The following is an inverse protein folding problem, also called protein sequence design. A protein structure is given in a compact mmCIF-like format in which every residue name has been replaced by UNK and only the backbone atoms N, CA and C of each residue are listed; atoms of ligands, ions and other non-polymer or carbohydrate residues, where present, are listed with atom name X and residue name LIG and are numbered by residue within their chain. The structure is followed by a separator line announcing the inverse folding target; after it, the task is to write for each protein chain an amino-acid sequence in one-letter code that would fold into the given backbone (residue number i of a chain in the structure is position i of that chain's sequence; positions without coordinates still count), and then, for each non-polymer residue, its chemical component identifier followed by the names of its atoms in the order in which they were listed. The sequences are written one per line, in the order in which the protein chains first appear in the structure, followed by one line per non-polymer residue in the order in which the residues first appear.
data_IF_093072616327
#
_entry.id   IF_093072616327
#
_cell.length_a   1.000
_cell.length_b   1.000
_cell.length_c   1.000
_cell.angle_alpha   90.00
_cell.angle_beta   90.00
_cell.angle_gamma   90.00
#
_symmetry.space_group_name_H-M   'P 1'
#
loop_
_entity.id
_entity.type
_entity.pdbx_description
1 polymer ?
#
# COMPACT_ATOMS: atom_id res chain seq x y z
N UNK A 1 22.54 62.40 -55.62
CA UNK A 1 22.49 61.24 -55.71
C UNK A 1 21.31 60.37 -54.52
N UNK A 2 19.74 60.22 -55.39
CA UNK A 2 19.07 59.87 -54.67
C UNK A 2 18.93 58.08 -54.83
N UNK A 3 18.50 57.37 -54.22
CA UNK A 3 18.07 55.68 -54.12
C UNK A 3 18.62 55.52 -53.09
N UNK A 4 17.18 55.31 -52.25
CA UNK A 4 16.09 54.17 -52.03
C UNK A 4 16.52 52.75 -51.56
N UNK A 5 15.28 52.65 -50.42
CA UNK A 5 14.68 51.50 -50.17
C UNK A 5 15.75 50.69 -49.27
N UNK A 6 15.89 49.79 -47.82
CA UNK A 6 14.27 49.03 -48.12
C UNK A 6 14.07 49.45 -46.30
N UNK A 7 12.74 48.95 -45.82
CA UNK A 7 12.30 48.48 -44.40
C UNK A 7 12.21 46.79 -44.39
N UNK A 8 12.55 46.88 -43.26
CA UNK A 8 12.51 45.32 -42.41
C UNK A 8 12.13 45.62 -40.84
N UNK A 9 11.07 45.75 -40.50
CA UNK A 9 10.33 45.70 -38.98
C UNK A 9 10.46 44.17 -38.32
N UNK A 10 11.67 43.63 -37.67
CA UNK A 10 11.94 43.14 -36.77
C UNK A 10 11.07 42.71 -35.77
N UNK A 11 9.79 42.09 -35.55
CA UNK A 11 8.89 42.27 -34.64
C UNK A 11 9.40 40.87 -33.59
N UNK A 12 10.21 41.91 -32.43
CA UNK A 12 10.60 41.02 -31.42
C UNK A 12 9.36 40.03 -30.49
N UNK A 13 9.01 39.03 -31.03
CA UNK A 13 8.15 37.91 -30.84
C UNK A 13 9.08 37.38 -29.01
N UNK A 14 8.53 38.09 -27.97
CA UNK A 14 8.88 37.57 -26.64
C UNK A 14 9.07 35.67 -26.99
N UNK A 15 9.72 34.91 -26.65
CA UNK A 15 9.99 34.00 -26.01
C UNK A 15 9.80 34.14 -24.84
N UNK A 16 8.30 33.27 -24.80
CA UNK A 16 7.21 33.10 -23.65
C UNK A 16 8.19 31.57 -23.05
N UNK A 17 9.32 31.62 -22.78
CA UNK A 17 10.23 30.62 -21.83
C UNK A 17 8.49 29.78 -21.46
N UNK A 18 8.08 29.08 -22.13
CA UNK A 18 7.30 27.78 -21.34
C UNK A 18 8.51 27.12 -20.59
N UNK A 19 8.22 27.47 -19.37
CA UNK A 19 8.98 26.37 -18.57
C UNK A 19 8.18 25.12 -18.68
N UNK A 20 8.21 24.13 -19.96
CA UNK A 20 8.72 22.73 -19.56
C UNK A 20 8.57 22.43 -17.91
N UNK A 21 8.09 21.72 -17.11
CA UNK A 21 8.68 21.20 -16.07
C UNK A 21 9.04 19.85 -17.14
N UNK A 22 10.10 19.78 -17.42
CA UNK A 22 10.57 18.52 -17.67
C UNK A 22 10.65 17.70 -16.20
N UNK A 23 9.89 17.00 -16.23
CA UNK A 23 10.23 15.88 -15.33
C UNK A 23 11.76 15.19 -15.62
N UNK A 24 12.01 16.05 -14.70
CA UNK A 24 13.74 15.01 -14.73
C UNK A 24 13.68 13.83 -14.19
N UNK A 25 13.57 13.04 -15.06
CA UNK A 25 13.88 11.12 -14.76
C UNK A 25 15.14 11.63 -13.68
N UNK A 26 14.69 10.79 -12.50
CA UNK A 26 15.73 10.79 -11.05
C UNK A 26 17.34 10.64 -11.68
N UNK A 27 17.75 12.18 -11.68
CA UNK A 27 19.53 12.01 -11.52
C UNK A 27 20.17 11.25 -10.59
N UNK A 28 21.04 10.74 -10.94
CA UNK A 28 21.56 9.62 -9.90
C UNK A 28 21.24 9.29 -9.12
N UNK A 29 20.09 8.07 -9.25
CA UNK A 29 19.46 7.41 -8.23
C UNK A 29 18.74 7.80 -7.31
N UNK A 30 18.21 9.39 -7.06
CA UNK A 30 17.23 10.17 -6.09
C UNK A 30 15.96 9.75 -6.26
N UNK A 31 15.49 9.41 -4.98
CA UNK A 31 14.58 8.90 -5.09
C UNK A 31 13.36 9.98 -5.79
N UNK A 32 12.27 9.62 -6.26
CA UNK A 32 11.00 10.68 -6.92
C UNK A 32 10.21 11.22 -5.72
N UNK A 33 10.03 12.54 -5.65
CA UNK A 33 9.76 13.66 -5.14
C UNK A 33 8.09 13.12 -4.78
N UNK A 34 8.16 12.68 -3.39
CA UNK A 34 7.13 12.08 -3.09
C UNK A 34 7.22 10.90 -2.44
N UNK A 35 8.11 9.68 -2.81
CA UNK A 35 8.22 8.50 -2.25
C UNK A 35 9.08 8.52 -0.57
N UNK A 36 9.45 8.95 -0.26
CA UNK A 36 9.48 9.42 1.21
C UNK A 36 8.23 9.53 1.80
N UNK A 37 7.50 10.67 1.62
CA UNK A 37 5.98 11.10 1.93
C UNK A 37 4.81 9.85 2.06
N UNK A 38 4.93 8.69 1.27
CA UNK A 38 4.38 7.59 1.20
C UNK A 38 4.63 6.75 1.89
N UNK A 39 6.05 6.12 2.24
CA UNK A 39 6.61 5.08 2.75
C UNK A 39 6.84 5.46 4.33
N UNK A 40 6.60 6.76 5.04
CA UNK A 40 6.89 6.96 6.15
C UNK A 40 5.55 6.39 7.12
N UNK A 41 4.38 6.09 6.52
CA UNK A 41 3.50 5.22 7.28
C UNK A 41 3.38 4.01 7.80
N UNK A 42 4.54 3.22 7.51
CA UNK A 42 5.15 2.29 8.09
C UNK A 42 4.59 0.93 6.87
N UNK A 43 5.06 -0.30 7.79
CA UNK A 43 4.43 -1.10 6.41
C UNK A 43 3.91 -2.41 6.80
N UNK A 44 3.25 -3.63 6.23
CA UNK A 44 2.77 -4.71 6.51
C UNK A 44 3.98 -5.46 6.01
N UNK A 45 4.45 -6.76 6.85
CA UNK A 45 5.68 -7.62 6.70
C UNK A 45 4.54 -8.72 6.32
N UNK A 46 4.93 -9.28 5.47
CA UNK A 46 3.33 -10.56 5.17
C UNK A 46 5.08 -11.88 4.87
N UNK A 47 4.77 -12.51 5.28
CA UNK A 47 5.25 -14.57 5.10
C UNK A 47 3.90 -15.24 4.50
N UNK A 48 4.30 -15.82 3.47
CA UNK A 48 3.41 -16.76 3.09
C UNK A 48 4.02 -17.98 2.50
N UNK A 49 3.84 -19.43 3.47
CA UNK A 49 4.35 -20.07 3.34
C UNK A 49 3.28 -21.53 2.85
N UNK A 50 3.69 -22.43 1.73
CA UNK A 50 2.60 -22.69 0.59
C UNK A 50 3.41 -24.11 -0.22
N UNK A 51 2.47 -24.35 -1.08
CA UNK A 51 3.09 -24.79 -1.99
C UNK A 51 2.42 -24.76 -3.94
N UNK A 52 3.35 -24.33 -4.55
CA UNK A 52 2.95 -23.92 -5.65
C UNK A 52 1.86 -24.70 -6.75
N UNK A 53 1.05 -24.29 -7.65
CA UNK A 53 0.84 -25.22 -8.72
C UNK A 53 0.97 -26.48 -9.19
N UNK A 54 2.09 -25.98 -9.38
CA UNK A 54 3.29 -27.02 -9.74
C UNK A 54 3.48 -28.32 -8.90
N UNK A 55 3.18 -27.96 -7.82
CA UNK A 55 3.43 -28.92 -6.28
C UNK A 55 4.64 -28.93 -5.86
N UNK A 56 5.77 -27.06 -6.54
CA UNK A 56 6.96 -26.96 -5.24
C UNK A 56 6.50 -26.18 -4.41
N UNK A 57 6.90 -26.47 -3.02
CA UNK A 57 6.79 -25.63 -1.85
C UNK A 57 7.38 -24.39 -2.11
N UNK A 58 7.10 -23.46 -1.35
CA UNK A 58 7.49 -22.05 -1.29
C UNK A 58 7.32 -21.68 0.28
N UNK A 59 8.37 -20.84 0.72
CA UNK A 59 8.29 -20.39 1.98
C UNK A 59 8.71 -18.28 1.47
N UNK A 60 8.07 -17.29 1.37
CA UNK A 60 7.85 -16.01 1.02
C UNK A 60 8.32 -14.83 1.70
N UNK A 61 9.05 -14.20 2.15
CA UNK A 61 8.87 -12.99 3.25
C UNK A 61 8.82 -11.55 2.22
N UNK A 62 8.15 -10.67 2.48
CA UNK A 62 8.21 -9.46 1.61
C UNK A 62 7.30 -8.28 2.40
N UNK A 63 7.84 -7.33 1.89
CA UNK A 63 7.45 -5.61 3.06
C UNK A 63 6.63 -4.92 2.08
N UNK A 64 5.08 -4.53 2.28
CA UNK A 64 4.48 -3.65 1.42
C UNK A 64 4.23 -3.11 2.49
N UNK A 65 4.86 -1.33 1.49
CA UNK A 65 5.64 -0.09 2.55
C UNK A 65 4.50 0.93 1.94
N UNK A 66 4.65 1.05 1.03
CA UNK A 66 3.67 2.35 0.42
C UNK A 66 2.25 2.67 0.28
N UNK A 67 2.13 3.57 0.89
CA UNK A 67 0.24 3.96 1.18
C UNK A 67 -0.40 4.41 -0.67
N UNK A 68 -1.26 5.12 -0.41
CA UNK A 68 -2.40 5.95 -1.79
C UNK A 68 -1.99 6.75 -2.08
N UNK A 69 -1.36 7.37 -2.76
CA UNK A 69 -1.38 8.72 -3.12
C UNK A 69 -2.28 9.84 -3.42
N UNK A 70 -3.70 9.47 -3.46
CA UNK A 70 -4.66 9.88 -3.69
C UNK A 70 -5.91 10.31 -2.36
N UNK A 71 -6.03 11.79 -2.21
CA UNK A 71 -6.67 11.95 -0.97
C UNK A 71 -7.94 11.40 -0.71
N UNK A 72 -8.74 10.98 -2.08
CA UNK A 72 -10.14 10.29 -1.63
C UNK A 72 -10.22 8.85 -1.47
N UNK A 73 -8.87 8.16 -1.14
CA UNK A 73 -8.23 7.07 -1.29
C UNK A 73 -7.66 6.66 0.30
N UNK A 74 -7.71 7.74 1.34
CA UNK A 74 -7.15 7.35 2.62
C UNK A 74 -7.71 6.74 3.29
N UNK A 75 -9.38 7.12 3.07
CA UNK A 75 -10.66 6.54 4.21
C UNK A 75 -10.50 5.34 3.77
N UNK A 76 -10.21 4.82 3.05
CA UNK A 76 -10.08 3.23 2.69
C UNK A 76 -8.88 2.24 2.97
N UNK A 77 -7.60 2.99 2.98
CA UNK A 77 -6.54 2.63 2.52
C UNK A 77 -5.39 3.05 3.83
N UNK A 78 -5.88 3.94 4.53
CA UNK A 78 -4.38 4.57 6.04
C UNK A 78 -5.29 5.04 6.71
N UNK A 79 -6.88 4.66 6.80
CA UNK A 79 -7.51 5.20 7.87
C UNK A 79 -7.64 4.78 9.28
N UNK A 80 -7.48 5.53 10.87
CA UNK A 80 -8.32 4.94 11.64
C UNK A 80 -10.20 5.55 11.57
N UNK A 81 -10.93 5.31 11.93
CA UNK A 81 -11.62 5.71 12.36
C UNK A 81 -12.42 5.35 13.92
N UNK A 82 -13.05 6.69 14.81
CA UNK A 82 -13.24 6.78 15.94
C UNK A 82 -15.37 6.59 16.23
N UNK A 83 -15.59 5.35 16.66
CA UNK A 83 -16.89 5.35 17.58
C UNK A 83 -16.94 5.48 18.99
N UNK A 84 -17.11 6.26 19.35
CA UNK A 84 -16.66 6.07 20.97
C UNK A 84 -15.35 5.23 21.21
N UNK A 85 -15.80 4.07 22.23
CA UNK A 85 -13.87 3.31 22.59
C UNK A 85 -14.48 2.31 21.33
N UNK A 86 -14.44 2.29 20.34
CA UNK A 86 -14.77 1.06 19.52
C UNK A 86 -13.67 1.64 18.00
N UNK A 87 -13.21 1.38 17.65
CA UNK A 87 -11.72 2.13 16.32
C UNK A 87 -12.05 0.89 15.42
N UNK A 88 -12.13 1.52 13.98
CA UNK A 88 -12.05 0.50 12.92
C UNK A 88 -11.06 1.01 12.20
N UNK A 89 -10.11 0.19 11.73
CA UNK A 89 -8.46 0.25 10.91
C UNK A 89 -8.61 -0.15 10.06
N UNK A 90 -8.50 1.06 8.21
CA UNK A 90 -8.47 0.42 7.09
C UNK A 90 -6.86 0.74 6.83
N UNK A 91 -6.41 -0.41 6.30
CA UNK A 91 -5.04 -0.39 6.00
C UNK A 91 -5.17 -1.05 4.64
N UNK A 92 -3.79 -0.39 3.46
CA UNK A 92 -3.83 -0.73 2.20
C UNK A 92 -2.29 -0.41 2.08
N UNK A 93 -1.44 -1.49 1.76
CA UNK A 93 0.12 -1.01 1.25
C UNK A 93 0.36 -2.09 -0.02
N UNK A 94 1.19 -1.02 -0.83
CA UNK A 94 1.38 -1.22 -2.24
C UNK A 94 2.84 -1.91 -2.06
N UNK A 95 3.37 -2.96 -2.63
CA UNK A 95 4.47 -3.29 -3.28
C UNK A 95 5.57 -2.48 -3.01
N UNK A 96 5.20 -1.67 -4.02
CA UNK A 96 6.44 -0.73 -4.96
C UNK A 96 4.99 0.50 -4.86
N UNK A 97 5.75 1.65 -5.56
CA UNK A 97 4.79 3.17 -5.52
C UNK A 97 3.78 3.19 -6.35
N UNK A 98 2.72 3.52 -5.86
CA UNK A 98 1.44 3.67 -6.81
C UNK A 98 1.51 4.24 -8.33
N UNK A 99 2.70 4.98 -8.34
CA UNK A 99 2.90 5.68 -9.51
C UNK A 99 2.45 4.90 -11.18
N UNK A 100 2.37 3.55 -11.14
CA UNK A 100 2.65 2.66 -12.00
C UNK A 100 1.23 1.90 -11.88
N UNK A 101 0.19 2.50 -12.71
CA UNK A 101 -0.72 2.06 -13.23
C UNK A 101 -1.16 0.49 -13.66
N UNK A 102 0.17 0.52 -13.81
CA UNK A 102 0.04 -1.53 -14.27
C UNK A 102 0.53 -2.49 -13.44
N UNK A 103 1.34 -1.93 -12.29
CA UNK A 103 2.11 -2.71 -11.21
C UNK A 103 1.62 -2.19 -9.24
N UNK A 104 0.33 -3.18 -9.43
CA UNK A 104 -0.30 -3.07 -7.86
C UNK A 104 -0.31 -4.32 -7.46
N UNK A 105 0.93 -4.72 -6.80
CA UNK A 105 0.81 -5.66 -5.56
C UNK A 105 0.29 -5.38 -4.50
N UNK A 106 -0.74 -5.69 -4.20
CA UNK A 106 -1.14 -4.77 -2.62
C UNK A 106 -1.26 -6.19 -1.47
N UNK A 107 -1.40 -5.36 -0.12
CA UNK A 107 -1.56 -6.44 0.95
C UNK A 107 -2.74 -4.92 1.72
N UNK A 108 -4.29 -5.50 2.44
CA UNK A 108 -5.04 -4.54 2.60
C UNK A 108 -5.76 -5.37 3.55
N UNK A 109 -6.24 -4.98 4.79
CA UNK A 109 -7.13 -5.52 5.87
C UNK A 109 -7.59 -4.30 6.30
N UNK A 110 -8.77 -5.31 6.80
CA UNK A 110 -10.17 -4.46 7.95
C UNK A 110 -9.47 -4.50 9.48
N UNK A 111 -9.27 -3.82 10.29
CA UNK A 111 -9.54 -4.33 11.91
C UNK A 111 -10.09 -3.61 12.81
N UNK A 112 -11.12 -4.69 13.70
CA UNK A 112 -11.91 -3.60 14.32
C UNK A 112 -11.30 -3.64 15.78
N UNK A 113 -11.28 -3.05 16.54
CA UNK A 113 -11.18 -3.38 17.92
C UNK A 113 -12.40 -2.47 18.41
N UNK A 114 -13.22 -3.67 19.81
CA UNK A 114 -14.31 -3.07 20.45
C UNK A 114 -13.69 -2.48 21.65
N UNK A 115 -14.26 -1.79 22.49
CA UNK A 115 -14.00 -1.17 23.89
C UNK A 115 -12.77 -1.22 23.63
N UNK A 116 -11.79 -0.45 23.16
CA UNK A 116 -10.19 -0.44 23.23
C UNK A 116 -9.82 0.46 24.41
N UNK A 117 -8.69 0.07 25.34
CA UNK A 117 -8.56 0.63 26.23
C UNK A 117 -9.09 0.01 27.35
N UNK A 118 -10.61 -1.33 27.57
CA UNK A 118 -11.18 -1.51 28.27
C UNK A 118 -10.85 -2.95 28.34
N UNK A 119 -11.60 -3.23 29.55
CA UNK A 119 -10.85 -5.00 30.21
C UNK A 119 -11.76 -5.57 29.35
N UNK A 120 -12.62 -5.41 28.39
CA UNK A 120 -13.63 -6.19 27.62
C UNK A 120 -13.44 -5.74 26.15
N UNK A 121 -11.90 -5.58 25.93
CA UNK A 121 -11.54 -5.32 24.31
C UNK A 121 -11.23 -6.45 24.08
N UNK A 122 -11.51 -6.61 22.48
CA UNK A 122 -11.41 -7.09 21.67
C UNK A 122 -11.12 -6.76 20.49
N UNK A 123 -10.51 -7.96 19.67
CA UNK A 123 -9.34 -7.27 18.33
C UNK A 123 -10.03 -8.04 17.50
N UNK A 124 -10.34 -7.99 16.32
CA UNK A 124 -10.75 -8.81 14.85
C UNK A 124 -10.18 -8.40 13.92
N UNK A 125 -9.91 -9.08 12.81
CA UNK A 125 -9.03 -8.77 11.94
C UNK A 125 -10.51 -9.07 10.57
N UNK A 126 -11.15 -8.51 10.39
CA UNK A 126 -12.38 -8.50 9.40
C UNK A 126 -12.57 -8.96 8.22
N UNK A 127 -10.99 -8.53 7.61
CA UNK A 127 -10.99 -8.84 6.50
C UNK A 127 -9.44 -8.88 5.50
N UNK A 128 -8.72 -9.37 5.13
CA UNK A 128 -7.43 -9.70 4.78
C UNK A 128 -7.46 -9.91 3.35
N UNK A 129 -6.89 -9.13 2.31
CA UNK A 129 -6.80 -9.10 1.18
C UNK A 129 -5.56 -9.29 0.61
N UNK A 130 -4.82 -9.83 -0.31
CA UNK A 130 -3.62 -10.03 -1.34
C UNK A 130 -4.25 -9.45 -2.59
N UNK A 131 -3.63 -8.25 -3.42
CA UNK A 131 -3.55 -8.75 -4.82
C UNK A 131 -2.60 -8.56 -5.63
N UNK A 132 -2.51 -9.58 -7.19
CA UNK A 132 -1.62 -9.47 -7.64
C UNK A 132 -0.18 -9.61 -7.28
N UNK A 133 -0.11 -10.44 -6.40
CA UNK A 133 1.37 -10.82 -5.73
C UNK A 133 1.95 -12.08 -6.55
N UNK A 134 3.33 -11.53 -6.78
CA UNK A 134 3.62 -12.57 -8.24
C UNK A 134 4.79 -13.34 -7.19
N UNK A 135 4.43 -14.78 -6.73
CA UNK A 135 5.59 -15.57 -6.66
C UNK A 135 6.24 -16.18 -7.55
N UNK A 136 7.23 -15.73 -7.66
CA UNK A 136 8.41 -16.00 -8.53
C UNK A 136 9.47 -17.07 -8.13
N UNK A 137 9.58 -17.96 -8.40
CA UNK A 137 10.94 -19.25 -8.45
C UNK A 137 12.22 -19.10 -9.23
N UNK A 138 13.07 -19.98 -8.59
CA UNK A 138 14.00 -20.10 -8.97
C UNK A 138 14.71 -20.63 -10.39
N UNK A 139 13.36 -21.17 -10.89
CA UNK A 139 13.14 -21.91 -12.08
C UNK A 139 12.73 -21.21 -12.57
N UNK A 140 12.84 -20.12 -12.74
CA UNK A 140 12.22 -18.88 -13.43
C UNK A 140 10.87 -19.41 -13.79
N UNK A 141 9.61 -19.70 -13.27
CA UNK A 141 8.36 -19.99 -13.03
C UNK A 141 8.00 -18.79 -11.87
N UNK A 142 6.58 -18.58 -12.14
CA UNK A 142 5.79 -17.50 -11.70
C UNK A 142 4.36 -18.16 -11.39
N UNK A 143 3.32 -17.59 -10.19
CA UNK A 143 2.16 -17.44 -10.26
C UNK A 143 2.11 -16.35 -9.49
N UNK A 144 0.64 -15.71 -9.52
CA UNK A 144 -0.02 -14.68 -8.91
C UNK A 144 -0.77 -15.62 -7.88
N UNK A 145 -0.77 -14.58 -6.82
CA UNK A 145 -1.90 -14.39 -5.44
C UNK A 145 -2.32 -12.98 -5.58
N UNK A 146 -3.94 -13.28 -5.93
CA UNK A 146 -5.23 -12.30 -5.92
C UNK A 146 -6.40 -12.88 -4.79
N UNK A 147 -6.02 -12.57 -4.09
CA UNK A 147 -7.17 -13.39 -3.41
C UNK A 147 -7.89 -12.48 -2.20
N UNK A 148 -8.96 -12.54 -1.75
CA UNK A 148 -10.03 -12.18 0.01
C UNK A 148 -10.03 -13.23 0.50
N UNK A 149 -9.35 -13.12 1.74
CA UNK A 149 -9.24 -14.47 2.59
C UNK A 149 -10.37 -14.51 4.07
N UNK A 150 -10.93 -15.29 4.39
CA UNK A 150 -11.39 -15.58 5.51
C UNK A 150 -11.12 -15.30 6.41
N UNK A 151 -10.88 -14.63 7.57
CA UNK A 151 -10.41 -13.91 8.61
C UNK A 151 -10.81 -14.39 10.13
N UNK A 152 -11.90 -15.41 9.88
CA UNK A 152 -12.42 -16.06 11.09
C UNK A 152 -11.90 -16.69 11.80
N UNK A 153 -10.61 -17.86 11.38
CA UNK A 153 -9.47 -18.31 12.17
C UNK A 153 -8.65 -17.30 12.40
N UNK A 154 -8.23 -15.97 12.50
CA UNK A 154 -7.42 -15.52 12.43
C UNK A 154 -6.92 -15.21 14.16
N UNK A 155 -5.33 -15.42 14.16
CA UNK A 155 -5.09 -15.21 15.50
C UNK A 155 -4.46 -14.05 15.80
N UNK A 156 -4.37 -12.71 16.49
CA UNK A 156 -3.96 -11.74 16.57
C UNK A 156 -3.39 -11.64 17.90
N UNK A 157 -1.89 -11.44 17.88
CA UNK A 157 -1.16 -11.16 19.12
C UNK A 157 -0.50 -9.96 18.95
N UNK A 158 0.08 -9.17 20.35
CA UNK A 158 1.33 -8.32 20.31
C UNK A 158 -0.02 -6.79 19.70
N UNK A 159 -1.32 -6.53 20.02
CA UNK A 159 -1.83 -5.35 19.87
C UNK A 159 -1.74 -4.18 20.69
N UNK A 160 -0.98 -3.33 19.99
CA UNK A 160 -0.75 -1.94 20.10
C UNK A 160 -1.37 -0.57 19.64
N UNK A 161 -2.28 0.20 19.91
CA UNK A 161 -2.45 1.39 19.33
C UNK A 161 -2.58 2.27 20.55
N UNK A 162 -0.66 3.00 19.76
CA UNK A 162 -0.83 4.74 20.40
C UNK A 162 -1.66 5.93 19.99
N UNK A 163 -2.38 6.52 20.29
CA UNK A 163 -3.12 7.54 19.81
C UNK A 163 -2.35 8.58 19.81
N UNK A 164 -1.58 8.65 20.53
CA UNK A 164 -0.56 9.96 20.41
C UNK A 164 0.08 9.96 19.04
N UNK A 165 0.04 8.84 18.53
CA UNK A 165 1.34 8.81 17.24
C UNK A 165 0.23 8.41 15.97
N UNK A 166 -0.57 7.93 16.59
CA UNK A 166 -1.45 7.26 15.76
C UNK A 166 -1.19 5.85 14.91
N UNK A 167 -0.16 5.43 15.75
CA UNK A 167 0.90 4.30 15.27
C UNK A 167 -0.27 2.77 16.12
N UNK A 168 -0.76 2.19 14.78
CA UNK A 168 -0.84 0.25 15.01
C UNK A 168 0.11 -0.31 14.49
N UNK A 169 0.25 -1.29 15.71
CA UNK A 169 1.31 -2.44 15.97
C UNK A 169 0.69 -3.66 16.54
N UNK A 170 0.58 -4.90 15.70
CA UNK A 170 0.29 -6.48 15.63
C UNK A 170 0.74 -7.18 14.85
N UNK A 171 0.66 -8.38 15.28
CA UNK A 171 0.90 -9.54 14.16
C UNK A 171 -0.39 -10.59 14.46
N UNK A 172 -0.58 -10.97 13.20
CA UNK A 172 -1.71 -12.12 12.85
C UNK A 172 -0.88 -12.96 12.11
N UNK A 173 -1.83 -14.26 11.54
CA UNK A 173 -1.55 -15.70 11.62
C UNK A 173 -2.77 -16.42 11.11
N UNK A 174 -3.14 -16.99 10.27
CA UNK A 174 -3.92 -17.80 9.89
C UNK A 174 -3.75 -18.86 8.60
N UNK A 175 -4.88 -19.61 8.11
CA UNK A 175 -4.51 -20.63 7.32
C UNK A 175 -5.86 -20.63 6.06
N UNK A 176 -5.35 -20.32 5.27
CA UNK A 176 -6.27 -20.40 4.07
C UNK A 176 -5.84 -21.76 3.47
N UNK A 177 -7.49 -22.43 3.20
CA UNK A 177 -7.46 -23.75 2.43
C UNK A 177 -7.20 -23.60 1.30
N UNK A 178 -6.97 -25.09 0.88
CA UNK A 178 -6.45 -25.01 -0.92
C UNK A 178 -8.03 -24.53 -1.59
N UNK A 179 -9.37 -24.88 -1.10
CA UNK A 179 -10.27 -24.11 -2.29
C UNK A 179 -10.47 -22.97 -2.33
N UNK A 180 -9.44 -21.70 -1.72
CA UNK A 180 -9.65 -20.22 -0.99
C UNK A 180 -8.42 -19.85 -1.53
N UNK A 181 -7.44 -20.66 -2.15
CA UNK A 181 -6.38 -19.97 -2.43
C UNK A 181 -5.88 -20.06 -3.69
N UNK A 182 -5.71 -19.39 -4.73
CA UNK A 182 -4.89 -19.56 -6.00
C UNK A 182 -3.45 -20.40 -6.71
N UNK A 183 -3.19 -20.92 -5.44
CA UNK A 183 -2.25 -22.08 -5.82
C UNK A 183 -2.79 -23.67 -6.12
N UNK A 184 -4.43 -23.76 -5.33
CA UNK A 184 -4.59 -24.81 -5.10
C UNK A 184 -4.39 -25.48 -4.18
N UNK A 185 -3.66 -25.38 -3.32
CA UNK A 185 -3.08 -25.73 -2.13
C UNK A 185 -3.06 -24.80 -0.72
N UNK A 186 -3.21 -25.98 0.31
CA UNK A 186 -3.32 -24.81 1.61
C UNK A 186 -2.36 -23.73 1.58
N UNK A 187 -2.30 -22.96 1.81
CA UNK A 187 -1.78 -21.56 2.21
C UNK A 187 -1.84 -21.03 4.04
N UNK A 188 -0.67 -20.96 4.76
CA UNK A 188 -0.42 -20.22 6.13
C UNK A 188 0.02 -19.09 5.60
N UNK A 189 -0.72 -17.79 6.09
CA UNK A 189 -0.22 -16.33 5.70
C UNK A 189 -0.14 -16.09 7.45
N UNK A 190 1.49 -15.61 7.62
CA UNK A 190 1.58 -14.91 9.16
C UNK A 190 2.38 -13.28 8.59
N UNK A 191 2.33 -12.34 9.60
CA UNK A 191 2.66 -11.51 9.43
C UNK A 191 2.59 -10.15 10.51
N UNK A 192 3.18 -9.04 10.49
CA UNK A 192 3.67 -7.88 11.41
C UNK A 192 2.69 -6.48 10.69
N UNK A 193 1.57 -5.65 11.11
CA UNK A 193 1.61 -4.26 10.77
C UNK A 193 1.85 -3.40 11.68
N UNK A 194 3.10 -2.60 11.35
CA UNK A 194 3.40 -1.40 11.74
C UNK A 194 3.46 -0.38 11.19
N UNK A 195 2.44 0.36 11.35
CA UNK A 195 1.87 1.25 10.58
C UNK A 195 1.18 2.53 11.29
N UNK A 196 1.76 3.93 10.99
CA UNK A 196 0.78 5.10 10.58
C UNK A 196 -0.47 5.13 10.33
N UNK A 197 -1.33 5.24 10.86
CA UNK A 197 -2.83 5.30 10.16
C UNK A 197 -3.30 6.91 10.12
N UNK A 198 -4.53 7.71 9.83
CA UNK A 198 -4.67 8.95 9.28
C UNK A 198 -6.13 8.81 10.21
N UNK A 199 -6.39 9.75 10.79
CA UNK A 199 -8.01 10.29 11.26
C UNK A 199 -8.49 11.51 10.32
N UNK A 200 -9.62 11.18 9.60
CA UNK A 200 -10.40 11.94 8.73
C UNK A 200 -10.71 13.26 9.92
N UNK A 201 -10.50 14.68 9.11
CA UNK A 201 -10.98 15.84 9.75
C UNK A 201 -11.92 15.79 9.29
N UNK A 202 -13.84 15.69 9.50
CA UNK A 202 -14.63 16.42 8.70
C UNK A 202 -15.00 18.10 9.21
N UNK A 203 -14.76 18.66 7.35
CA UNK A 203 -15.12 19.93 7.57
C UNK A 203 -16.63 20.28 8.03
N UNK A 204 -16.78 20.70 9.12
CA UNK A 204 -17.90 20.95 9.42
C UNK A 204 -18.77 22.14 8.61
#
# INVERSE_FOLDING_TARGET
MITKLTKAILVCFSLVVLTSCSVEDGKDGQDGVGFEEIAKFGAVNLKLTGTRPDNVPFSKTTAFKFTSVEGSDYSSSNSVQFNGDNLTFNVLRYLSSPDDVFQESTVSFNLDVTNAGLASQTVLLNSFRIENFALIGDDLKYFVISDNYSTTNAQISDYNFDNEKNKLDFKFSFNVPAASNDSGHDLTVEGEASVIVLELINNN
#
